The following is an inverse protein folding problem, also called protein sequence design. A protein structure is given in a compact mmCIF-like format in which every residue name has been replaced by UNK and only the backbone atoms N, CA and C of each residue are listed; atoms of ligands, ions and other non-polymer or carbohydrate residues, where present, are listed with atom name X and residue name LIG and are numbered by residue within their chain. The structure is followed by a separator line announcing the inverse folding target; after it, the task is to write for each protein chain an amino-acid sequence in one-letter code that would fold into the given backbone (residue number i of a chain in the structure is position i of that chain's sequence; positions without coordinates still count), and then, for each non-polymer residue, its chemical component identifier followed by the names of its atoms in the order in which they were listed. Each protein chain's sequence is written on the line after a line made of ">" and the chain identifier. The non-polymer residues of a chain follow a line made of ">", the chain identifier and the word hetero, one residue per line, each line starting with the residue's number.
data_IF_146664407382
#
_entry.id   IF_146664407382
#
_cell.length_a   1.000
_cell.length_b   1.000
_cell.length_c   1.000
_cell.angle_alpha   90.00
_cell.angle_beta   90.00
_cell.angle_gamma   90.00
#
_symmetry.space_group_name_H-M   'P 1'
#
loop_
_entity.id
_entity.type
_entity.pdbx_description
1 polymer ?
#
# COMPACT_ATOMS: atom_id res chain seq x y z
N UNK A 1 -11.35 3.07 20.62
CA UNK A 1 -12.19 4.55 20.63
C UNK A 1 -11.01 5.96 19.98
N UNK A 2 -9.63 5.71 20.47
CA UNK A 2 -8.81 7.51 20.12
C UNK A 2 -7.86 6.68 18.30
N UNK A 3 -7.91 5.71 18.32
CA UNK A 3 -7.28 5.24 16.81
C UNK A 3 -8.62 5.76 15.56
N UNK A 4 -9.73 5.98 15.78
CA UNK A 4 -10.79 6.14 15.07
C UNK A 4 -11.25 7.85 14.98
N UNK A 5 -11.04 8.20 16.13
CA UNK A 5 -10.99 9.51 16.21
C UNK A 5 -9.95 10.54 15.36
N UNK A 6 -8.41 9.88 15.52
CA UNK A 6 -7.33 10.38 14.86
C UNK A 6 -7.57 10.54 13.47
N UNK A 7 -8.03 9.02 12.56
CA UNK A 7 -8.08 9.15 11.29
C UNK A 7 -9.35 9.83 10.53
N UNK A 8 -10.62 10.58 11.54
CA UNK A 8 -11.72 11.31 11.39
C UNK A 8 -11.24 12.37 11.28
N UNK A 9 -10.70 12.81 12.23
CA UNK A 9 -9.42 14.30 12.15
C UNK A 9 -8.94 14.40 10.91
N UNK A 10 -8.06 13.70 10.85
CA UNK A 10 -6.55 13.38 9.59
C UNK A 10 -7.67 13.58 8.24
N UNK A 11 -8.80 12.70 8.34
CA UNK A 11 -9.19 12.14 6.57
C UNK A 11 -10.35 13.79 6.37
N UNK A 12 -10.86 14.05 7.41
CA UNK A 12 -11.42 16.06 7.12
C UNK A 12 -10.66 16.62 6.69
N UNK A 13 -9.48 16.65 7.06
CA UNK A 13 -8.37 17.58 7.20
C UNK A 13 -7.87 17.21 5.18
N UNK A 14 -8.00 16.33 5.48
CA UNK A 14 -6.64 15.63 3.91
C UNK A 14 -8.08 16.10 2.97
N UNK A 15 -9.31 15.47 3.13
CA UNK A 15 -10.27 15.54 1.66
C UNK A 15 -11.49 17.22 2.19
N UNK A 16 -11.20 17.38 3.17
CA UNK A 16 -12.27 18.37 3.22
C UNK A 16 -13.68 18.15 3.66
N UNK A 17 -14.19 18.54 4.71
CA UNK A 17 -15.45 18.29 5.51
C UNK A 17 -16.70 17.88 4.70
N UNK A 18 -17.05 18.33 3.53
CA UNK A 18 -18.11 18.25 2.24
C UNK A 18 -18.13 16.96 1.80
N UNK A 19 -16.72 17.19 0.84
CA UNK A 19 -15.98 15.44 0.35
C UNK A 19 -16.01 14.51 1.35
N UNK A 20 -15.84 14.92 2.66
CA UNK A 20 -15.24 13.18 3.47
C UNK A 20 -16.83 12.88 4.01
N UNK A 21 -18.03 13.69 3.57
CA UNK A 21 -19.17 13.16 4.07
C UNK A 21 -19.73 13.14 2.62
N UNK A 22 -19.60 13.16 1.33
CA UNK A 22 -20.56 12.77 0.40
C UNK A 22 -21.14 11.67 -0.06
N UNK A 23 -21.43 11.65 -1.15
CA UNK A 23 -22.64 10.26 -1.45
C UNK A 23 -21.34 9.54 -2.17
N UNK A 24 -20.15 10.08 -2.54
CA UNK A 24 -19.56 9.51 -3.65
C UNK A 24 -18.31 8.55 -2.56
N UNK A 25 -17.91 9.28 -0.92
CA UNK A 25 -17.14 8.74 -0.72
C UNK A 25 -17.74 7.70 0.47
N UNK A 26 -19.05 7.56 0.63
CA UNK A 26 -20.01 6.72 0.98
C UNK A 26 -20.31 5.61 -0.31
N UNK A 27 -20.23 6.00 -1.31
CA UNK A 27 -19.94 4.38 -2.30
C UNK A 27 -18.81 4.02 -2.28
N UNK A 28 -17.66 5.07 -2.29
CA UNK A 28 -16.32 3.88 -2.06
C UNK A 28 -16.15 3.03 -1.01
N UNK A 29 -16.79 3.60 0.45
CA UNK A 29 -16.52 3.05 1.31
C UNK A 29 -17.67 1.28 1.28
N UNK A 30 -18.48 1.63 1.01
CA UNK A 30 -19.44 0.59 0.56
C UNK A 30 -18.93 -0.68 -0.24
N UNK A 31 -18.04 -0.11 -1.45
CA UNK A 31 -17.62 -1.33 -2.50
C UNK A 31 -16.38 -1.65 -1.83
N UNK A 32 -15.45 -0.87 -1.23
CA UNK A 32 -13.88 -1.07 -0.34
C UNK A 32 -14.43 -1.81 0.66
N UNK A 33 -15.45 -1.85 1.94
CA UNK A 33 -16.16 -2.87 2.57
C UNK A 33 -16.50 -3.97 1.49
N UNK A 34 -17.02 -4.62 0.75
CA UNK A 34 -17.46 -5.22 -0.04
C UNK A 34 -16.28 -6.11 -0.72
N UNK A 35 -14.81 -5.69 -1.24
CA UNK A 35 -13.99 -5.69 -1.65
C UNK A 35 -13.25 -6.47 -0.41
N UNK A 36 -13.37 -6.03 0.68
CA UNK A 36 -12.68 -6.94 1.70
C UNK A 36 -13.04 -8.22 2.10
N UNK A 37 -14.58 -8.41 2.20
CA UNK A 37 -15.35 -9.54 2.65
C UNK A 37 -14.70 -10.92 1.41
N UNK A 38 -14.00 -10.74 0.34
CA UNK A 38 -13.53 -11.83 -0.13
C UNK A 38 -12.34 -12.56 0.85
N UNK A 39 -11.89 -12.13 1.50
CA UNK A 39 -10.38 -12.55 2.18
C UNK A 39 -10.35 -13.28 3.23
N UNK A 40 -10.27 -14.69 2.93
CA UNK A 40 -10.03 -15.29 3.96
C UNK A 40 -8.96 -14.97 4.93
N UNK A 41 -8.94 -15.50 6.18
CA UNK A 41 -8.05 -15.06 6.94
C UNK A 41 -6.54 -15.84 7.38
N UNK A 42 -6.87 -17.32 6.30
CA UNK A 42 -5.74 -18.29 6.31
C UNK A 42 -4.40 -17.39 5.96
N UNK A 43 -3.12 -17.43 6.43
CA UNK A 43 -1.98 -16.65 6.06
C UNK A 43 -1.75 -15.27 6.69
N UNK A 44 -2.86 -14.76 6.90
CA UNK A 44 -3.30 -13.47 6.81
C UNK A 44 -3.54 -12.77 8.32
N UNK A 45 -2.35 -12.84 9.22
CA UNK A 45 -2.37 -12.88 10.21
C UNK A 45 -2.45 -10.72 10.05
N UNK A 46 -2.64 -10.09 9.56
CA UNK A 46 -2.61 -8.38 9.80
C UNK A 46 -4.03 -8.11 9.60
N UNK A 47 -4.46 -9.05 8.26
CA UNK A 47 -6.07 -9.05 7.73
C UNK A 47 -6.57 -9.44 8.72
N UNK A 48 -6.60 -10.63 9.47
CA UNK A 48 -7.38 -11.09 10.23
C UNK A 48 -7.78 -10.32 11.54
N UNK A 49 -6.66 -10.02 12.18
CA UNK A 49 -6.76 -9.00 13.21
C UNK A 49 -7.56 -7.57 13.12
N UNK A 50 -7.64 -7.33 12.03
CA UNK A 50 -8.37 -6.28 11.13
C UNK A 50 -9.79 -6.54 11.41
N UNK A 51 -10.05 -7.31 10.69
CA UNK A 51 -11.37 -8.07 10.19
C UNK A 51 -12.33 -8.32 11.59
N UNK A 52 -11.91 -8.91 12.23
CA UNK A 52 -12.62 -8.64 13.84
C UNK A 52 -12.53 -7.64 14.50
N UNK A 53 -12.49 -6.31 13.87
CA UNK A 53 -12.68 -5.15 14.73
C UNK A 53 -14.42 -4.57 13.89
N UNK A 54 -15.11 -4.11 15.08
CA UNK A 54 -15.78 -2.95 14.26
C UNK A 54 -15.93 -2.25 13.15
N UNK A 55 -16.88 -2.33 11.95
CA UNK A 55 -16.64 -1.73 11.26
C UNK A 55 -17.09 -0.16 11.45
N UNK A 56 -17.02 0.77 10.58
CA UNK A 56 -17.36 2.01 11.57
C UNK A 56 -18.92 1.97 10.44
N UNK A 57 -19.53 3.26 10.99
CA UNK A 57 -21.09 3.41 10.32
C UNK A 57 -20.24 3.99 9.30
N UNK A 58 -21.59 3.68 8.38
CA UNK A 58 -20.79 3.90 6.69
C UNK A 58 -21.90 5.22 6.11
N UNK A 59 -22.86 5.22 7.15
CA UNK A 59 -23.77 6.76 6.70
C UNK A 59 -23.11 8.07 7.96
N UNK A 60 -23.05 7.58 8.99
CA UNK A 60 -22.55 8.59 10.13
C UNK A 60 -21.02 8.82 9.79
N UNK A 61 -19.99 7.91 9.05
CA UNK A 61 -18.93 8.19 9.23
C UNK A 61 -18.34 7.96 7.70
N UNK A 62 -18.80 7.75 6.59
CA UNK A 62 -18.01 7.20 5.65
C UNK A 62 -16.82 7.42 5.00
N UNK A 63 -16.07 8.48 5.39
CA UNK A 63 -14.56 8.19 5.07
C UNK A 63 -13.88 7.18 5.96
N UNK A 64 -13.96 7.51 7.14
CA UNK A 64 -13.34 6.62 8.50
C UNK A 64 -13.93 5.25 7.62
N UNK A 65 -15.27 4.39 7.20
CA UNK A 65 -15.40 3.34 6.48
C UNK A 65 -14.57 3.03 5.32
N UNK A 66 -14.77 3.88 4.97
CA UNK A 66 -13.79 3.72 3.49
C UNK A 66 -12.15 3.56 3.61
N UNK A 67 -11.03 4.03 4.78
CA UNK A 67 -10.16 4.02 5.93
C UNK A 67 -9.82 2.72 6.31
N UNK A 68 -11.45 2.35 6.45
CA UNK A 68 -11.62 1.12 7.49
C UNK A 68 -11.37 0.10 6.41
N UNK A 69 -12.51 -0.08 5.15
CA UNK A 69 -12.23 -1.41 3.95
C UNK A 69 -11.08 -0.96 2.81
N UNK A 70 -10.45 0.26 3.18
CA UNK A 70 -8.54 0.03 2.52
C UNK A 70 -7.76 -0.49 2.86
N UNK A 71 -8.04 -0.32 4.66
CA UNK A 71 -7.25 -0.58 5.61
C UNK A 71 -7.38 -2.46 5.14
N UNK A 72 -8.12 -2.89 5.73
CA UNK A 72 -8.24 -4.36 5.47
C UNK A 72 -7.71 -4.58 4.11
N UNK A 73 -8.49 -4.12 2.45
CA UNK A 73 -7.77 -4.73 1.25
C UNK A 73 -5.83 -5.02 1.43
N UNK A 74 -5.83 -3.27 1.95
CA UNK A 74 -4.30 -3.30 1.96
C UNK A 74 -3.63 -4.37 3.23
N UNK A 75 -4.06 -4.39 4.00
CA UNK A 75 -3.38 -5.55 4.82
C UNK A 75 -3.52 -7.29 4.10
N UNK A 76 -4.84 -7.42 3.92
CA UNK A 76 -4.68 -8.46 2.67
C UNK A 76 -4.16 -8.52 1.71
N UNK A 77 -3.80 -7.83 1.00
CA UNK A 77 -2.34 -7.59 -0.14
C UNK A 77 -0.77 -7.60 0.00
N UNK A 78 -0.93 -6.95 1.95
CA UNK A 78 0.06 -7.07 2.58
C UNK A 78 0.98 -7.93 3.15
N UNK A 79 -0.08 -8.92 3.85
CA UNK A 79 0.35 -10.52 4.37
C UNK A 79 0.59 -11.30 3.16
N UNK A 80 0.02 -11.07 1.51
CA UNK A 80 0.51 -11.80 0.89
C UNK A 80 2.02 -11.29 0.30
N UNK A 81 2.10 -9.93 -0.10
CA UNK A 81 3.23 -9.14 -0.23
C UNK A 81 4.55 -9.79 0.40
N UNK A 82 4.33 -10.35 2.12
CA UNK A 82 5.34 -10.81 2.63
C UNK A 82 5.76 -11.93 2.12
N UNK A 83 4.54 -12.68 1.79
CA UNK A 83 4.62 -13.80 1.70
C UNK A 83 6.00 -14.06 0.13
N UNK A 84 5.17 -13.96 -0.42
CA UNK A 84 5.84 -13.43 -2.17
C UNK A 84 7.03 -13.03 -1.83
N UNK A 85 7.73 -11.86 -0.80
CA UNK A 85 9.31 -11.37 -0.33
C UNK A 85 10.30 -12.63 0.30
N UNK A 86 9.00 -13.15 1.33
CA UNK A 86 9.94 -14.68 1.73
C UNK A 86 10.23 -15.43 0.92
N UNK A 87 9.19 -15.81 -0.34
CA UNK A 87 9.70 -17.04 -1.56
C UNK A 87 10.86 -16.29 -2.35
N UNK A 88 11.28 -14.87 -2.32
CA UNK A 88 12.12 -14.38 -3.44
C UNK A 88 13.53 -14.23 -2.51
N UNK A 89 13.53 -14.89 -0.70
CA UNK A 89 14.54 -14.79 0.20
C UNK A 89 14.75 -12.97 0.05
N UNK A 90 14.05 -12.61 0.25
CA UNK A 90 14.34 -10.76 0.47
C UNK A 90 14.19 -10.52 1.88
N UNK A 91 14.99 -9.96 2.74
CA UNK A 91 15.09 -9.32 3.51
C UNK A 91 14.09 -8.12 3.87
N UNK A 92 14.15 -7.17 4.80
CA UNK A 92 12.76 -6.24 4.86
C UNK A 92 13.75 -5.21 4.33
N UNK A 93 15.29 -5.33 4.22
CA UNK A 93 16.14 -3.91 4.19
C UNK A 93 16.01 -3.90 2.11
N UNK A 94 16.76 -5.28 2.05
CA UNK A 94 16.17 -5.86 0.12
C UNK A 94 15.36 -5.43 -0.31
N UNK A 95 14.18 -6.16 0.11
CA UNK A 95 12.80 -5.38 -0.20
C UNK A 95 12.84 -3.86 -0.44
N UNK A 96 12.82 -3.07 0.44
CA UNK A 96 13.23 -2.09 0.44
C UNK A 96 13.67 -1.60 -0.57
N UNK A 97 15.11 -1.63 -0.60
CA UNK A 97 15.89 -1.41 -1.54
C UNK A 97 15.87 -1.89 -3.34
N UNK A 98 15.86 -3.02 -3.27
CA UNK A 98 15.28 -3.41 -4.55
C UNK A 98 13.44 -2.92 -5.26
N UNK A 99 13.25 -2.08 -3.90
CA UNK A 99 11.93 -1.12 -4.90
C UNK A 99 12.49 0.00 -5.31
N UNK A 100 13.58 0.79 -4.47
CA UNK A 100 13.43 1.92 -4.62
C UNK A 100 14.59 2.09 -5.75
N UNK A 101 15.55 1.22 -6.50
CA UNK A 101 15.94 0.84 -6.94
C UNK A 101 15.21 0.79 -8.80
N UNK A 102 13.93 0.49 -8.90
CA UNK A 102 13.65 0.95 -10.13
C UNK A 102 13.06 2.28 -10.03
N UNK A 103 13.44 3.06 -9.44
CA UNK A 103 12.89 4.42 -9.28
C UNK A 103 11.69 4.63 -9.05
N UNK A 104 10.83 3.72 -9.01
CA UNK A 104 9.56 3.79 -8.57
C UNK A 104 9.12 3.80 -7.04
N UNK A 105 8.84 4.58 -6.50
CA UNK A 105 8.99 4.49 -4.75
C UNK A 105 9.17 5.72 -4.19
N UNK A 106 9.93 5.22 -2.93
CA UNK A 106 10.44 6.38 -2.14
C UNK A 106 11.75 6.69 -3.02
N UNK A 107 12.06 7.69 -2.26
CA UNK A 107 13.78 8.43 -2.01
C UNK A 107 14.08 7.51 -1.42
N UNK A 108 15.84 7.24 -1.43
CA UNK A 108 16.40 6.23 -0.38
C UNK A 108 16.48 6.80 0.39
N UNK A 109 17.12 8.38 0.89
CA UNK A 109 16.70 8.65 2.14
C UNK A 109 15.65 8.94 2.75
N UNK A 110 14.94 9.05 2.45
CA UNK A 110 13.20 8.73 2.58
C UNK A 110 13.17 7.19 2.97
N UNK A 111 13.09 6.49 2.13
CA UNK A 111 12.93 4.98 2.52
C UNK A 111 13.69 4.30 3.95
N UNK A 112 14.86 4.87 4.02
CA UNK A 112 15.35 4.56 5.37
C UNK A 112 15.15 4.81 6.59
N UNK A 113 15.02 6.36 6.30
CA UNK A 113 14.62 6.86 7.74
C UNK A 113 13.15 6.64 7.99
N UNK A 114 12.29 6.44 7.22
CA UNK A 114 10.57 6.53 7.28
C UNK A 114 10.89 5.12 8.16
N UNK A 115 11.71 4.03 8.02
CA UNK A 115 11.54 2.66 8.49
C UNK A 115 12.18 2.38 9.87
N UNK A 116 13.08 3.15 9.94
CA UNK A 116 13.97 3.26 11.23
C UNK A 116 15.52 2.04 10.67
N UNK A 117 15.58 2.42 9.45
CA UNK A 117 16.92 1.76 9.01
C UNK A 117 17.94 2.60 9.25
N UNK A 118 19.80 2.17 9.34
CA UNK A 118 20.31 2.82 9.05
C UNK A 118 21.09 2.70 8.05
N UNK A 119 22.10 3.92 7.82
CA UNK A 119 22.69 3.82 6.24
C UNK A 119 23.51 2.56 5.87
N UNK A 120 23.95 1.81 7.51
CA UNK A 120 25.13 0.66 7.36
C UNK A 120 24.17 -0.30 7.10
N UNK A 121 22.64 -0.46 7.42
CA UNK A 121 21.84 -1.87 7.50
C UNK A 121 21.71 -1.57 5.84
N UNK A 122 21.18 -0.33 4.88
CA UNK A 122 21.03 -0.39 3.53
C UNK A 122 22.16 -0.92 2.82
N UNK A 123 23.51 -0.44 3.30
CA UNK A 123 24.49 -0.29 2.21
C UNK A 123 24.70 -2.35 2.28
N UNK A 124 24.71 -2.62 3.96
CA UNK A 124 24.65 -4.39 3.69
C UNK A 124 24.22 -5.12 2.92
N UNK A 125 22.49 -4.51 2.85
CA UNK A 125 21.42 -4.99 1.67
C UNK A 125 22.40 -5.20 0.10
N UNK A 126 22.54 -3.63 -0.28
CA UNK A 126 23.29 -3.11 -1.61
C UNK A 126 24.08 -4.16 -1.81
N UNK A 127 24.92 -4.90 -0.78
CA UNK A 127 26.21 -5.72 -1.00
C UNK A 127 25.81 -7.03 -1.44
N UNK A 128 24.78 -7.27 -0.20
CA UNK A 128 24.21 -8.99 -0.42
C UNK A 128 23.27 -9.05 -1.44
N UNK A 129 22.65 -8.03 -2.60
CA UNK A 129 21.74 -7.80 -3.88
C UNK A 129 23.08 -8.23 -4.44
N UNK A 130 23.86 -7.14 -4.64
CA UNK A 130 25.03 -7.33 -5.68
C UNK A 130 25.46 -8.15 -5.62
N UNK A 131 26.02 -8.93 -4.57
CA UNK A 131 26.75 -10.50 -4.29
C UNK A 131 26.19 -11.28 -5.07
N UNK A 132 24.40 -11.51 -5.01
CA UNK A 132 23.08 -12.21 -5.88
C UNK A 132 23.00 -11.89 -7.24
N UNK A 133 24.07 -10.81 -7.91
CA UNK A 133 23.88 -10.21 -9.68
C UNK A 133 22.32 -9.20 -9.43
N UNK A 134 21.84 -9.01 -8.24
CA UNK A 134 20.16 -8.19 -8.61
C UNK A 134 20.63 -6.94 -8.64
N UNK A 135 21.42 -5.89 -8.28
CA UNK A 135 21.98 -4.88 -8.69
C UNK A 135 23.40 -5.00 -8.77
N UNK A 136 23.91 -3.64 -9.72
CA UNK A 136 25.12 -3.28 -10.09
C UNK A 136 26.31 -2.62 -9.22
N UNK A 137 27.39 -2.47 -9.33
CA UNK A 137 28.27 -1.82 -8.38
C UNK A 137 27.70 -0.05 -7.85
N UNK A 138 26.70 0.37 -8.50
CA UNK A 138 26.25 1.89 -8.37
C UNK A 138 25.12 1.20 -7.82
N UNK A 139 24.36 -0.14 -7.58
CA UNK A 139 23.16 0.15 -6.99
C UNK A 139 21.79 0.13 -7.57
N UNK A 140 22.36 0.24 -9.00
CA UNK A 140 20.95 0.37 -9.91
C UNK A 140 20.58 -1.63 -10.41
N UNK A 141 19.47 -1.15 -11.00
CA UNK A 141 18.52 -2.75 -11.21
C UNK A 141 19.63 -3.50 -12.22
N UNK A 142 20.01 -4.33 -12.00
CA UNK A 142 19.75 -5.87 -13.63
C UNK A 142 19.17 -5.95 -14.23
N UNK A 143 19.25 -6.83 -14.96
CA UNK A 143 18.10 -7.47 -15.94
C UNK A 143 17.65 -8.57 -14.74
N UNK A 144 18.37 -9.06 -13.79
CA UNK A 144 17.73 -10.51 -13.08
C UNK A 144 17.18 -9.39 -11.79
N UNK A 145 17.93 -8.37 -11.54
CA UNK A 145 16.69 -7.66 -10.12
C UNK A 145 15.53 -7.19 -10.91
N UNK A 146 15.26 -7.30 -12.02
CA UNK A 146 14.17 -6.64 -12.77
C UNK A 146 13.16 -7.91 -13.00
N UNK A 147 13.71 -8.82 -13.08
CA UNK A 147 12.75 -9.88 -13.75
C UNK A 147 12.33 -10.65 -11.95
N UNK A 148 13.43 -10.70 -10.68
CA UNK A 148 12.92 -11.03 -9.45
C UNK A 148 12.02 -10.03 -9.09
N UNK A 149 12.06 -9.02 -9.45
CA UNK A 149 11.23 -8.17 -8.81
C UNK A 149 9.46 -7.77 -9.69
N UNK A 150 9.75 -8.51 -11.18
CA UNK A 150 8.61 -8.57 -11.76
C UNK A 150 7.89 -9.91 -11.15
N UNK A 151 8.51 -11.06 -10.60
CA UNK A 151 8.20 -12.13 -10.25
C UNK A 151 7.74 -12.02 -8.65
N UNK A 152 8.41 -11.38 -7.88
CA UNK A 152 7.43 -11.09 -6.28
C UNK A 152 5.75 -10.30 -6.84
N UNK A 153 6.17 -9.13 -7.85
CA UNK A 153 4.20 -8.33 -7.90
C UNK A 153 3.52 -9.16 -8.47
N UNK A 154 3.59 -10.19 -9.51
CA UNK A 154 3.11 -11.25 -9.98
C UNK A 154 2.48 -12.03 -9.03
N UNK A 155 3.61 -12.57 -7.91
CA UNK A 155 3.36 -13.46 -7.17
C UNK A 155 2.37 -12.51 -5.80
N UNK A 156 2.59 -11.42 -5.27
CA UNK A 156 1.29 -10.44 -4.66
C UNK A 156 -0.09 -10.41 -5.24
N UNK A 157 0.12 -9.86 -6.84
CA UNK A 157 -1.50 -10.04 -7.11
C UNK A 157 -1.88 -11.11 -7.29
N UNK A 158 -1.43 -12.37 -7.78
CA UNK A 158 -1.96 -13.85 -7.73
C UNK A 158 -2.66 -13.87 -6.36
N UNK A 159 -2.07 -13.25 -5.12
CA UNK A 159 -1.97 -13.55 -4.22
C UNK A 159 -3.11 -12.59 -3.37
N UNK A 160 -3.01 -11.96 -4.18
CA UNK A 160 -4.08 -10.79 -3.52
C UNK A 160 -5.64 -10.07 -4.49
N UNK A 161 -5.64 -11.14 -5.92
CA UNK A 161 -6.94 -10.98 -6.13
C UNK A 161 -8.00 -11.39 -5.75
N UNK A 162 -8.31 -12.25 -4.82
CA UNK A 162 -9.65 -12.87 -4.72
C UNK A 162 -10.85 -11.80 -3.89
N UNK A 163 -10.12 -10.64 -3.13
CA UNK A 163 -11.26 -9.48 -3.03
C UNK A 163 -11.94 -8.79 -4.53
N UNK A 164 -10.86 -8.68 -5.14
CA UNK A 164 -11.21 -7.86 -6.54
C UNK A 164 -11.92 -8.97 -7.50
N UNK A 165 -12.00 -10.00 -7.37
CA UNK A 165 -12.26 -10.94 -8.29
C UNK A 165 -14.10 -11.34 -7.86
N UNK A 166 -13.83 -11.23 -6.56
CA UNK A 166 -15.67 -10.87 -5.67
C UNK A 166 -16.50 -9.84 -6.17
N UNK A 167 -15.40 -8.67 -5.80
CA UNK A 167 -16.16 -7.56 -6.43
C UNK A 167 -16.72 -6.93 -7.60
N UNK A 168 -15.80 -7.78 -8.66
CA UNK A 168 -16.12 -7.99 -9.93
C UNK A 168 -15.50 -6.49 -11.03
N UNK A 169 -15.25 -6.58 -12.02
CA UNK A 169 -14.69 -5.71 -12.68
C UNK A 169 -15.32 -4.30 -12.70
N UNK A 170 -16.79 -3.94 -12.90
CA UNK A 170 -16.96 -2.86 -13.34
C UNK A 170 -17.07 -2.41 -11.94
N UNK A 171 -17.34 -2.93 -11.05
CA UNK A 171 -17.19 -2.26 -9.40
C UNK A 171 -15.80 -2.02 -9.04
N UNK A 172 -14.88 -2.81 -9.45
CA UNK A 172 -13.30 -2.64 -9.06
C UNK A 172 -13.19 -1.29 -10.34
N UNK A 173 -13.29 -1.08 -11.51
CA UNK A 173 -13.30 -0.02 -12.10
C UNK A 173 -13.65 1.15 -11.09
N UNK A 174 -15.16 1.20 -10.96
CA UNK A 174 -15.52 2.25 -10.02
C UNK A 174 -15.20 3.22 -8.57
N UNK A 175 -14.76 2.16 -8.24
CA UNK A 175 -14.27 1.91 -6.81
C UNK A 175 -12.39 2.47 -7.17
N UNK A 176 -12.27 2.31 -8.09
CA UNK A 176 -10.83 2.85 -8.53
C UNK A 176 -10.76 4.53 -8.86
N UNK A 177 -11.73 4.67 -10.06
CA UNK A 177 -11.88 6.34 -10.21
C UNK A 177 -12.48 6.71 -9.17
N UNK A 178 -13.76 6.25 -7.95
CA UNK A 178 -13.66 7.04 -6.74
C UNK A 178 -11.99 7.52 -6.28
N UNK A 179 -11.66 6.16 -6.06
CA UNK A 179 -10.66 6.31 -4.78
C UNK A 179 -9.36 7.81 -5.70
N UNK A 180 -9.04 7.58 -7.00
CA UNK A 180 -8.44 8.47 -7.96
C UNK A 180 -8.83 10.19 -7.14
N UNK A 181 -9.76 10.19 -7.71
CA UNK A 181 -10.96 11.98 -7.40
C UNK A 181 -10.18 11.72 -6.29
N UNK A 182 -10.56 11.28 -4.73
CA UNK A 182 -10.13 11.11 -3.68
C UNK A 182 -8.40 11.62 -3.29
N UNK A 183 -7.86 11.34 -3.71
CA UNK A 183 -6.22 11.03 -3.73
C UNK A 183 -5.79 12.02 -4.35
N UNK A 184 -6.49 13.00 -5.45
CA UNK A 184 -6.43 13.93 -5.58
C UNK A 184 -6.12 14.88 -5.21
N UNK A 185 -7.62 15.44 -4.51
CA UNK A 185 -8.13 16.13 -3.31
C UNK A 185 -7.21 16.15 -2.11
N UNK A 186 -6.66 14.57 -1.63
CA UNK A 186 -5.68 14.85 -0.37
C UNK A 186 -4.79 15.22 -1.06
N UNK A 187 -4.31 14.86 -2.49
CA UNK A 187 -2.49 15.56 -2.73
C UNK A 187 -2.78 17.48 -2.55
N UNK A 188 -3.78 17.37 -3.50
CA UNK A 188 -4.10 18.98 -3.37
C UNK A 188 -4.26 19.97 -2.04
N UNK A 189 -4.68 19.13 -1.29
CA UNK A 189 -4.76 19.33 0.61
C UNK A 189 -3.37 19.26 1.21
N UNK A 190 -2.43 18.39 0.57
CA UNK A 190 -1.11 18.17 1.39
C UNK A 190 -0.41 17.06 2.12
N UNK A 191 -1.74 16.07 1.67
CA UNK A 191 -1.59 14.98 2.28
C UNK A 191 -0.17 14.06 3.07
N UNK A 192 0.84 14.56 1.94
CA UNK A 192 2.49 14.00 1.75
C UNK A 192 3.31 15.67 2.01
N UNK A 193 4.26 15.62 3.04
CA UNK A 193 5.06 16.55 2.57
C UNK A 193 5.83 16.38 1.48
N UNK A 194 6.70 17.36 1.00
CA UNK A 194 7.77 17.18 -0.16
C UNK A 194 9.04 16.51 -0.02
N UNK A 195 9.08 15.50 -0.97
CA UNK A 195 10.86 14.78 -0.98
C UNK A 195 10.19 13.29 -0.65
N UNK A 196 9.25 13.11 -0.82
CA UNK A 196 8.63 11.72 -0.61
C UNK A 196 9.15 10.93 -1.59
N UNK A 197 8.59 11.29 -2.74
CA UNK A 197 8.34 10.39 -4.00
C UNK A 197 9.62 10.40 -4.85
N UNK A 198 10.03 9.46 -5.39
CA UNK A 198 10.87 9.83 -6.58
C UNK A 198 10.24 10.41 -7.37
N UNK A 199 10.71 11.86 -7.59
CA UNK A 199 10.55 12.48 -9.37
C UNK A 199 11.25 11.83 -10.47
N UNK A 200 10.09 11.72 -11.49
CA UNK A 200 10.15 10.64 -12.75
C UNK A 200 11.15 11.34 -12.83
N UNK A 201 12.44 11.00 -13.38
CA UNK A 201 13.75 11.26 -13.86
C UNK A 201 13.44 11.00 -15.59
N UNK A 202 13.32 12.55 -16.36
CA UNK A 202 13.02 12.31 -17.46
C UNK A 202 13.05 11.47 -18.86
#
# INVERSE_FOLDING_TARGET
>A
AARLRGVDRVLRRALGDDVAHSAEVREAAELALSCARAGGPEGRPLYAAHAELDVPDVVAAPHVALWFGATLIREYRGDGHLMALQDAELDGVEALFSHTATGRGFEPAFAVASRGWTTEQWEAARDRLAGRGLVDADGAQTEAGAALRRAVEEHTDRLGRAPFELLGEERTARLTDLCRGLTGIALGNGAFPPGVFATRKG
#
